data_IF_225408955180
#
_entry.id   IF_225408955180
#
_cell.length_a   1.000
_cell.length_b   1.000
_cell.length_c   1.000
_cell.angle_alpha   90.00
_cell.angle_beta   90.00
_cell.angle_gamma   90.00
#
_symmetry.space_group_name_H-M   'P 1'
#
loop_
_entity.id
_entity.type
_entity.pdbx_description
1 polymer ?
#
# COMPACT_ATOMS: atom_id res chain seq x y z
N UNK A 1 19.46 -3.56 -32.50
CA UNK A 1 20.09 -3.32 -31.30
C UNK A 1 18.82 -2.76 -30.39
N UNK A 2 18.91 -3.66 -28.89
CA UNK A 2 17.67 -2.78 -27.74
C UNK A 2 18.35 -2.06 -27.24
N UNK A 3 17.45 -1.32 -27.10
CA UNK A 3 18.04 0.05 -26.18
C UNK A 3 17.23 -0.64 -24.61
N UNK A 4 18.30 -1.00 -23.97
CA UNK A 4 17.90 -0.86 -22.37
C UNK A 4 17.33 0.46 -21.46
N UNK A 5 16.24 0.31 -21.82
CA UNK A 5 15.19 1.38 -20.92
C UNK A 5 15.66 1.32 -19.34
N UNK A 6 16.20 1.75 -18.64
CA UNK A 6 16.25 1.22 -17.04
C UNK A 6 17.07 2.55 -16.84
N UNK A 7 17.66 2.56 -15.21
CA UNK A 7 18.97 3.14 -14.85
C UNK A 7 20.02 2.59 -15.21
N UNK A 8 20.92 2.89 -14.68
CA UNK A 8 22.54 2.42 -15.19
C UNK A 8 21.84 1.62 -13.64
N UNK A 9 22.96 0.43 -13.80
CA UNK A 9 23.04 -0.66 -12.86
C UNK A 9 23.49 0.04 -11.02
N UNK A 10 24.73 0.82 -11.33
CA UNK A 10 25.15 1.71 -10.43
C UNK A 10 24.29 2.62 -9.72
N UNK A 11 23.04 2.78 -10.38
CA UNK A 11 22.12 3.54 -9.76
C UNK A 11 20.50 3.01 -9.30
N UNK A 12 20.63 1.43 -9.85
CA UNK A 12 19.78 0.78 -8.86
C UNK A 12 20.18 0.68 -7.52
N UNK A 13 19.12 0.88 -6.35
CA UNK A 13 18.98 1.06 -5.26
C UNK A 13 18.73 -0.86 -4.83
N UNK A 14 18.48 -1.35 -4.12
CA UNK A 14 18.27 -2.45 -3.43
C UNK A 14 16.75 -2.40 -3.22
N UNK A 15 15.85 -3.31 -3.82
CA UNK A 15 14.66 -3.66 -3.32
C UNK A 15 14.29 -4.48 -1.79
N UNK A 16 14.03 -3.58 -1.05
CA UNK A 16 13.74 -4.29 0.02
C UNK A 16 12.26 -4.52 0.27
N UNK A 17 11.71 -5.41 1.41
CA UNK A 17 11.00 -6.11 1.71
C UNK A 17 9.73 -5.00 1.93
N UNK A 18 9.87 -3.85 2.13
CA UNK A 18 8.48 -2.58 2.45
C UNK A 18 8.85 -1.61 0.88
N UNK A 19 9.49 -2.03 -0.02
CA UNK A 19 9.47 -1.65 -1.57
C UNK A 19 8.35 -2.38 -1.60
N UNK A 20 8.69 -3.67 -1.40
CA UNK A 20 7.23 -4.23 -1.76
C UNK A 20 6.16 -4.70 -1.63
N UNK A 21 5.87 -4.55 -0.23
CA UNK A 21 4.57 -3.90 -0.03
C UNK A 21 4.07 -2.89 -0.32
N UNK A 22 5.12 -1.99 -0.59
CA UNK A 22 4.81 -0.26 -0.90
C UNK A 22 4.14 -0.29 -2.15
N UNK A 23 4.91 -1.04 -3.34
CA UNK A 23 4.31 -1.45 -4.19
C UNK A 23 3.03 -2.37 -4.72
N UNK A 24 2.64 -3.23 -4.19
CA UNK A 24 1.64 -3.97 -4.00
C UNK A 24 0.37 -3.07 -3.27
N UNK A 25 0.75 -2.48 -2.44
CA UNK A 25 -0.36 -1.39 -1.60
C UNK A 25 -0.66 -0.41 -2.75
N UNK A 26 0.39 -0.11 -2.83
CA UNK A 26 -0.15 1.01 -4.41
C UNK A 26 -0.95 0.65 -5.50
N UNK A 27 -0.70 -0.30 -5.98
CA UNK A 27 -1.69 -1.28 -7.25
C UNK A 27 -2.60 -1.29 -6.61
N UNK A 28 -3.25 -2.05 -5.28
CA UNK A 28 -4.55 -2.36 -5.06
C UNK A 28 -5.04 -0.46 -4.97
N UNK A 29 -4.49 0.49 -4.56
CA UNK A 29 -4.78 1.75 -3.99
C UNK A 29 -5.41 2.56 -5.65
N UNK A 30 -4.75 2.11 -6.77
CA UNK A 30 -5.14 2.34 -8.24
C UNK A 30 -6.06 1.57 -8.27
N UNK A 31 -6.49 0.26 -8.35
CA UNK A 31 -7.13 -0.80 -8.71
C UNK A 31 -8.63 -0.18 -7.94
N UNK A 32 -8.36 -0.07 -6.55
CA UNK A 32 -9.83 0.46 -6.18
C UNK A 32 -10.57 1.73 -6.39
N UNK A 33 -9.61 3.07 -6.67
CA UNK A 33 -9.83 3.87 -7.53
C UNK A 33 -10.16 3.58 -8.62
N UNK A 34 -9.34 2.79 -9.41
CA UNK A 34 -10.22 2.28 -10.85
C UNK A 34 -11.71 1.88 -10.94
N UNK A 35 -11.85 0.82 -9.72
CA UNK A 35 -13.26 0.48 -9.67
C UNK A 35 -14.38 1.26 -9.18
N UNK A 36 -14.03 2.26 -8.34
CA UNK A 36 -14.66 3.44 -7.72
C UNK A 36 -15.16 4.50 -8.99
N UNK A 37 -14.31 4.91 -10.02
CA UNK A 37 -14.17 5.95 -11.10
C UNK A 37 -15.27 4.60 -12.23
N UNK A 38 -15.86 3.49 -11.78
CA UNK A 38 -16.33 2.71 -13.19
C UNK A 38 -16.01 1.65 -14.06
N UNK A 39 -14.27 1.68 -13.48
CA UNK A 39 -13.52 1.43 -14.82
C UNK A 39 -13.97 -0.61 -14.40
N UNK A 40 -14.11 -1.25 -15.98
CA UNK A 40 -14.39 -2.67 -15.39
C UNK A 40 -13.05 -3.17 -15.18
N UNK A 41 -13.09 -4.51 -14.56
CA UNK A 41 -12.30 -5.44 -13.31
C UNK A 41 -12.19 -6.32 -14.87
N UNK A 42 -11.41 -6.90 -15.58
CA UNK A 42 -11.08 -7.40 -16.04
C UNK A 42 -10.45 -9.00 -15.33
N UNK A 43 -10.40 -10.49 -16.11
CA UNK A 43 -9.98 -11.49 -15.31
C UNK A 43 -8.69 -10.85 -15.01
N UNK A 44 -7.50 -10.60 -15.77
CA UNK A 44 -6.40 -10.39 -15.20
C UNK A 44 -6.35 -9.08 -13.79
N UNK A 45 -6.58 -8.01 -14.16
CA UNK A 45 -6.93 -7.21 -12.69
C UNK A 45 -7.70 -8.21 -11.37
N UNK A 46 -8.87 -8.56 -11.90
CA UNK A 46 -8.56 -9.38 -10.77
C UNK A 46 -8.21 -10.42 -9.83
N UNK A 47 -7.01 -11.00 -10.71
CA UNK A 47 -6.05 -12.12 -10.28
C UNK A 47 -5.61 -11.17 -9.44
N UNK A 48 -4.95 -10.10 -10.32
CA UNK A 48 -3.45 -9.14 -9.59
C UNK A 48 -4.15 -8.50 -8.11
N UNK A 49 -5.50 -7.89 -8.28
CA UNK A 49 -6.09 -7.62 -6.90
C UNK A 49 -6.05 -8.73 -5.44
N UNK A 50 -6.80 -9.83 -6.39
CA UNK A 50 -6.66 -10.61 -5.01
C UNK A 50 -5.29 -11.29 -4.29
N UNK A 51 -4.29 -11.38 -5.61
CA UNK A 51 -3.09 -12.18 -4.98
C UNK A 51 -2.32 -10.58 -4.12
N UNK A 52 -2.39 -9.27 -4.39
CA UNK A 52 -2.06 -8.55 -3.39
C UNK A 52 -2.63 -7.82 -2.36
N UNK A 53 -4.27 -7.93 -2.27
CA UNK A 53 -4.97 -7.97 -1.01
C UNK A 53 -4.57 -8.98 -0.28
N UNK A 54 -4.42 -10.69 -0.47
CA UNK A 54 -3.63 -11.29 0.52
C UNK A 54 -2.16 -10.97 0.99
N UNK A 55 -1.60 -10.42 0.04
CA UNK A 55 0.15 -10.44 0.83
C UNK A 55 -0.12 -9.22 1.22
N UNK A 56 -1.07 -7.78 1.09
CA UNK A 56 -0.20 -6.91 1.62
C UNK A 56 -1.43 -7.05 3.19
N UNK A 57 -2.34 -7.44 3.23
CA UNK A 57 -3.39 -8.43 4.50
C UNK A 57 -2.53 -8.93 5.40
N UNK A 58 -1.87 -9.67 4.72
CA UNK A 58 -0.90 -10.77 5.89
C UNK A 58 0.19 -9.65 6.55
N UNK A 59 0.78 -9.00 5.53
CA UNK A 59 1.96 -7.84 6.19
C UNK A 59 1.66 -6.83 6.77
N UNK A 60 0.32 -6.18 6.49
CA UNK A 60 -0.02 -5.31 7.84
C UNK A 60 -0.57 -6.01 8.84
N UNK A 61 -1.14 -7.23 9.00
CA UNK A 61 -1.44 -8.02 10.13
C UNK A 61 -0.16 -8.07 11.09
N UNK A 62 1.17 -8.68 10.27
CA UNK A 62 2.32 -8.65 11.06
C UNK A 62 3.09 -7.55 11.50
N UNK A 63 2.61 -6.98 10.99
CA UNK A 63 3.16 -5.22 11.42
C UNK A 63 2.71 -4.31 12.50
N UNK A 64 1.01 -4.84 12.54
CA UNK A 64 0.19 -4.35 13.65
C UNK A 64 0.51 -4.64 14.56
N UNK A 65 0.77 -6.19 14.84
CA UNK A 65 0.97 -7.33 15.91
C UNK A 65 2.60 -6.68 16.27
N UNK A 66 3.41 -6.35 15.68
CA UNK A 66 4.70 -6.38 15.95
C UNK A 66 4.89 -4.70 17.02
N UNK A 67 4.18 -4.11 16.09
CA UNK A 67 4.07 -2.87 16.80
C UNK A 67 2.76 -2.72 18.22
N UNK A 68 2.26 -3.59 18.33
CA UNK A 68 1.57 -4.05 19.46
C UNK A 68 2.44 -4.38 20.69
N UNK A 69 3.34 -5.42 20.20
CA UNK A 69 4.18 -6.19 21.04
C UNK A 69 5.00 -5.18 21.53
N UNK A 70 6.10 -4.57 20.74
CA UNK A 70 7.26 -3.94 20.71
C UNK A 70 6.75 -2.43 21.44
N UNK A 71 5.33 -1.83 21.71
CA UNK A 71 5.07 -0.53 22.67
C UNK A 71 5.73 -0.75 23.79
N UNK A 72 6.29 -1.42 24.80
CA UNK A 72 7.40 -1.11 25.79
C UNK A 72 8.53 -1.19 25.56
N UNK A 73 9.47 -1.23 23.93
CA UNK A 73 10.55 -1.32 24.19
C UNK A 73 10.67 -0.11 22.92
N UNK A 74 11.34 0.71 23.05
CA UNK A 74 11.45 2.21 22.69
C UNK A 74 12.08 2.27 21.02
N UNK A 75 12.46 0.91 20.93
CA UNK A 75 13.68 0.63 19.78
C UNK A 75 13.24 -0.36 18.47
N UNK A 76 11.67 -0.44 18.42
CA UNK A 76 11.63 -0.77 17.39
C UNK A 76 11.28 0.31 16.22
N UNK A 77 12.27 0.10 14.90
CA UNK A 77 12.41 0.72 13.51
C UNK A 77 11.33 -0.07 13.16
N UNK A 78 9.96 0.60 13.03
CA UNK A 78 9.34 0.67 11.69
C UNK A 78 9.87 0.99 10.73
N UNK A 79 10.05 0.21 10.08
CA UNK A 79 11.22 0.63 8.93
C UNK A 79 10.44 1.75 7.78
N UNK A 80 9.24 1.74 7.65
CA UNK A 80 8.12 2.82 7.68
C UNK A 80 7.54 3.86 8.25
N UNK A 81 7.91 3.77 9.25
CA UNK A 81 7.65 4.75 10.25
C UNK A 81 5.64 5.39 10.19
N UNK A 82 4.74 3.94 10.17
CA UNK A 82 3.58 4.23 10.15
C UNK A 82 3.17 3.59 11.10
N UNK A 83 2.03 4.67 11.73
CA UNK A 83 1.19 3.54 12.93
C UNK A 83 0.17 3.17 12.68
N UNK A 84 -0.38 2.25 14.33
CA UNK A 84 -1.25 0.92 13.76
C UNK A 84 -2.21 1.30 13.25
N UNK A 85 -2.84 3.04 12.95
CA UNK A 85 -4.11 2.93 12.54
C UNK A 85 -3.90 3.29 11.06
N UNK A 86 -2.78 3.50 10.31
CA UNK A 86 -2.45 2.72 8.74
C UNK A 86 -2.46 1.83 8.29
N UNK A 87 -1.93 0.81 9.41
CA UNK A 87 -1.95 -0.88 9.25
C UNK A 87 -3.58 -1.15 8.86
N UNK A 88 -3.94 -0.53 9.97
CA UNK A 88 -5.33 -0.85 9.78
C UNK A 88 -6.26 -0.43 8.96
N UNK A 89 -5.80 0.59 8.49
CA UNK A 89 -7.03 1.25 7.12
C UNK A 89 -6.07 -0.15 5.70
N UNK A 90 -4.72 0.15 6.22
CA UNK A 90 -4.56 -1.10 4.97
C UNK A 90 -5.29 -2.20 5.00
N UNK A 91 -5.43 -2.56 6.02
CA UNK A 91 -5.94 -4.52 5.94
C UNK A 91 -7.68 -4.16 5.75
N UNK A 92 -8.56 -2.82 5.95
CA UNK A 92 -9.55 -2.68 5.75
C UNK A 92 -9.71 -2.30 3.70
N UNK A 93 -8.57 -1.83 3.37
CA UNK A 93 -8.50 -1.29 1.84
C UNK A 93 -8.14 -3.06 1.11
N UNK A 94 -7.37 -3.35 1.94
CA UNK A 94 -7.43 -4.81 1.54
C UNK A 94 -8.61 -5.90 1.33
N UNK A 95 -9.20 -6.10 2.44
CA UNK A 95 -10.40 -6.60 2.79
C UNK A 95 -11.50 -6.17 1.53
N UNK A 96 -12.09 -4.83 1.09
CA UNK A 96 -12.96 -4.62 0.24
C UNK A 96 -11.98 -4.74 -1.30
N UNK A 97 -11.03 -4.52 -1.71
CA UNK A 97 -10.63 -4.66 -2.60
C UNK A 97 -10.87 -6.22 -2.73
N UNK A 98 -10.40 -7.22 -2.17
CA UNK A 98 -11.03 -8.55 -2.43
C UNK A 98 -12.35 -8.80 -2.68
N UNK A 99 -13.25 -8.59 -1.69
CA UNK A 99 -14.57 -8.74 -1.68
C UNK A 99 -14.90 -8.22 -3.35
N UNK A 100 -14.30 -6.74 -3.97
CA UNK A 100 -14.71 -6.45 -4.99
C UNK A 100 -14.31 -7.28 -6.39
N UNK A 101 -13.19 -7.84 -5.73
CA UNK A 101 -12.29 -8.51 -7.00
C UNK A 101 -13.21 -10.22 -6.96
N UNK A 102 -14.02 -10.49 -5.87
CA UNK A 102 -14.91 -11.69 -5.84
C UNK A 102 -16.37 -11.29 -6.45
N UNK A 103 -16.59 -10.05 -6.76
CA UNK A 103 -18.05 -10.03 -7.39
C UNK A 103 -18.54 -9.54 -6.96
N UNK A 104 -18.69 -8.79 -5.28
CA UNK A 104 -19.34 -8.54 -4.33
C UNK A 104 -19.69 -6.97 -5.19
N UNK A 105 -20.56 -6.20 -5.58
CA UNK A 105 -20.87 -4.40 -5.64
C UNK A 105 -21.20 -3.99 -4.29
N UNK A 106 -20.52 -3.25 -4.24
CA UNK A 106 -20.62 -1.89 -2.78
C UNK A 106 -21.86 -1.57 -2.85
N UNK A 107 -22.40 -1.11 -2.42
CA UNK A 107 -23.59 -0.18 -1.95
C UNK A 107 -22.83 0.91 -1.71
N UNK A 108 -23.41 2.49 -2.25
CA UNK A 108 -22.83 3.56 -2.33
C UNK A 108 -22.49 4.27 -0.78
N UNK A 109 -22.92 3.86 0.56
CA UNK A 109 -22.12 4.19 1.92
C UNK A 109 -20.79 3.17 1.82
N UNK A 110 -21.12 1.89 1.50
CA UNK A 110 -19.62 1.68 1.37
C UNK A 110 -18.78 1.85 0.27
N UNK A 111 -19.25 2.38 -0.41
CA UNK A 111 -18.14 2.95 -1.67
C UNK A 111 -17.39 3.95 -1.02
N UNK A 112 -18.47 5.20 -0.54
CA UNK A 112 -17.34 6.65 0.22
C UNK A 112 -17.21 5.61 1.56
N UNK A 113 -17.06 4.92 2.45
CA UNK A 113 -16.21 4.37 3.02
C UNK A 113 -14.97 3.83 2.45
N UNK A 114 -15.05 3.31 1.37
CA UNK A 114 -13.57 3.05 0.46
C UNK A 114 -12.96 4.20 0.36
N UNK A 115 -13.72 5.53 -0.58
CA UNK A 115 -13.04 6.67 -0.83
C UNK A 115 -12.49 7.02 0.07
N UNK A 116 -12.86 7.34 1.41
CA UNK A 116 -12.54 8.04 2.66
C UNK A 116 -11.02 7.47 3.05
N UNK A 117 -11.27 6.26 3.00
CA UNK A 117 -10.03 5.03 3.69
C UNK A 117 -9.16 5.17 2.38
N UNK A 118 -9.20 5.25 1.48
CA UNK A 118 -8.34 5.25 0.44
C UNK A 118 -7.54 6.83 0.53
N UNK A 119 -8.13 8.18 0.86
CA UNK A 119 -8.03 8.93 0.62
C UNK A 119 -6.92 9.06 2.22
N UNK A 120 -7.04 8.74 3.31
CA UNK A 120 -6.05 8.53 4.23
C UNK A 120 -5.29 7.79 3.86
N UNK A 121 -5.07 6.31 3.30
CA UNK A 121 -3.99 5.71 3.23
C UNK A 121 -3.02 6.65 2.20
N UNK A 122 -3.63 7.16 0.98
CA UNK A 122 -2.82 7.77 0.13
C UNK A 122 -1.91 9.03 0.76
N UNK A 123 -2.65 9.98 1.96
CA UNK A 123 -2.17 10.96 2.67
C UNK A 123 -1.31 10.81 3.10
N UNK A 124 -0.88 9.63 4.04
CA UNK A 124 -0.58 9.03 4.78
C UNK A 124 1.09 8.68 3.80
N UNK A 125 0.74 7.61 2.77
CA UNK A 125 2.14 7.38 2.56
C UNK A 125 2.69 9.05 1.50
N UNK A 126 2.17 9.74 1.15
CA UNK A 126 2.48 11.05 0.75
C UNK A 126 3.00 11.93 1.58
N UNK A 127 2.87 11.83 2.66
CA UNK A 127 3.64 12.96 3.98
C UNK A 127 4.98 11.55 4.20
N UNK A 128 4.81 10.42 4.36
CA UNK A 128 6.39 9.77 4.42
C UNK A 128 7.14 10.00 3.61
N UNK A 129 7.06 9.87 2.12
CA UNK A 129 7.64 10.09 0.97
C UNK A 129 8.20 11.84 1.49
N UNK A 130 7.30 12.60 1.54
CA UNK A 130 7.97 13.93 1.98
C UNK A 130 8.83 14.38 3.08
N UNK A 131 8.59 13.76 3.79
CA UNK A 131 9.72 13.13 4.78
C UNK A 131 10.83 13.24 4.37
N UNK A 132 11.39 11.81 4.64
CA UNK A 132 12.34 11.20 3.76
C UNK A 132 13.36 11.48 2.91
N UNK A 133 12.05 12.50 1.55
CA UNK A 133 13.16 13.43 0.99
C UNK A 133 13.63 15.08 1.40
N UNK A 134 12.99 15.63 2.74
CA UNK A 134 13.46 16.48 3.18
C UNK A 134 14.43 16.17 4.42
N UNK A 135 15.09 15.14 5.02
CA UNK A 135 15.72 14.61 5.33
C UNK A 135 16.93 14.30 4.40
N UNK A 136 16.95 13.81 3.43
CA UNK A 136 18.28 13.53 2.50
C UNK A 136 18.41 14.93 1.53
N UNK A 137 17.80 16.02 2.05
CA UNK A 137 18.04 17.93 1.96
C UNK A 137 19.11 18.39 2.82
N UNK A 138 19.14 17.21 3.92
CA UNK A 138 19.67 18.13 5.06
C UNK A 138 21.06 17.88 5.50
N UNK A 139 21.58 16.58 4.19
CA UNK A 139 22.89 15.93 4.48
C UNK A 139 23.68 16.76 3.44
N UNK A 140 23.39 17.54 2.69
CA UNK A 140 23.65 17.93 1.69
C UNK A 140 24.27 19.94 1.62
#
# INVERSE_FOLDING_TARGET
>A
MMIRIGAEPSKMREIDLDDVFLSRLQLLIVMSKAYLSGYPLGRHRINCILENANHVKLEAVGLEEDLEWFKDDTSFNDTLGFDSAFYQRVKLLSVMAEAIAKGYDLENHKKEALEKNLNAVCESITFTKQVSDMQFLKVA
#
